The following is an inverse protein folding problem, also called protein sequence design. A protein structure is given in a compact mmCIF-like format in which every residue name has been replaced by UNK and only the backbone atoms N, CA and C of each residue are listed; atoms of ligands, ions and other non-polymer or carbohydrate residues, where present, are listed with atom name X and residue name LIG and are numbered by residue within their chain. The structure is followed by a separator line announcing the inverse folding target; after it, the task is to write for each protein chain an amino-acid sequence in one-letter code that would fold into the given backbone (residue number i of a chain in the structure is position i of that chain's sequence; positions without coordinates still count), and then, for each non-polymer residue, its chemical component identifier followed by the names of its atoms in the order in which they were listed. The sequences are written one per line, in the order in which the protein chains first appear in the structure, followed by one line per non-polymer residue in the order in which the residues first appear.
data_IF_758206470210
#
_entry.id   IF_758206470210
#
_cell.length_a   1.000
_cell.length_b   1.000
_cell.length_c   1.000
_cell.angle_alpha   90.00
_cell.angle_beta   90.00
_cell.angle_gamma   90.00
#
_symmetry.space_group_name_H-M   'P 1'
#
loop_
_entity.id
_entity.type
_entity.pdbx_description
1 polymer ?
#
# COMPACT_ATOMS: atom_id res chain seq x y z
N UNK A 1 -0.88 6.42 -22.23
CA UNK A 1 -2.18 5.88 -21.87
C UNK A 1 -2.53 4.47 -21.15
N UNK A 2 -1.44 4.22 -20.39
CA UNK A 2 -1.99 2.75 -19.85
C UNK A 2 -2.98 2.26 -19.19
N UNK A 3 -3.64 1.47 -19.21
CA UNK A 3 -4.75 1.57 -18.08
C UNK A 3 -4.44 0.88 -16.60
N UNK A 4 -5.52 1.71 -15.68
CA UNK A 4 -5.78 0.96 -14.24
C UNK A 4 -5.65 -0.44 -14.24
N UNK A 5 -5.11 -1.13 -13.93
CA UNK A 5 -5.60 -2.55 -14.44
C UNK A 5 -6.70 -3.04 -13.77
N UNK A 6 -7.74 -3.34 -14.44
CA UNK A 6 -8.96 -3.83 -14.55
C UNK A 6 -8.90 -4.67 -13.87
N UNK A 7 -8.40 -5.81 -12.31
CA UNK A 7 -9.25 -6.80 -12.26
C UNK A 7 -9.37 -7.71 -13.33
N UNK A 8 -8.92 -8.63 -13.31
CA UNK A 8 -9.11 -10.05 -14.93
C UNK A 8 -9.44 -10.79 -14.81
N UNK A 9 -10.38 -11.64 -14.85
CA UNK A 9 -11.16 -13.07 -14.70
C UNK A 9 -10.14 -14.06 -14.04
N UNK A 10 -8.84 -13.66 -15.08
CA UNK A 10 -7.73 -14.45 -15.05
C UNK A 10 -7.23 -14.49 -13.01
N UNK A 11 -7.22 -12.90 -13.24
CA UNK A 11 -6.55 -12.61 -11.65
C UNK A 11 -7.58 -12.74 -10.27
N UNK A 12 -8.95 -12.98 -10.81
CA UNK A 12 -9.94 -13.53 -9.59
C UNK A 12 -9.53 -14.94 -9.46
N UNK A 13 -9.40 -16.26 -10.63
CA UNK A 13 -9.18 -17.01 -10.56
C UNK A 13 -8.03 -17.79 -9.51
N UNK A 14 -7.18 -16.63 -9.79
CA UNK A 14 -5.93 -16.63 -8.84
C UNK A 14 -5.91 -16.32 -8.04
N UNK A 15 -6.38 -15.53 -7.64
CA UNK A 15 -6.97 -14.72 -6.00
C UNK A 15 -7.23 -15.88 -5.49
N UNK A 16 -8.75 -16.89 -6.03
CA UNK A 16 -8.90 -17.92 -5.22
C UNK A 16 -8.16 -19.33 -4.82
N UNK A 17 -7.62 -19.40 -5.68
CA UNK A 17 -6.39 -20.59 -5.36
C UNK A 17 -5.52 -19.94 -4.39
N UNK A 18 -5.26 -18.50 -4.21
CA UNK A 18 -4.56 -17.98 -3.31
C UNK A 18 -5.35 -18.37 -1.74
N UNK A 19 -6.53 -18.02 -1.70
CA UNK A 19 -7.43 -18.12 -1.15
C UNK A 19 -7.62 -19.52 -0.02
N UNK A 20 -7.76 -20.63 -1.16
CA UNK A 20 -7.63 -21.58 -1.05
C UNK A 20 -6.33 -22.21 -0.42
N UNK A 21 -5.35 -21.53 -0.51
CA UNK A 21 -4.50 -22.44 0.34
C UNK A 21 -4.45 -21.74 1.62
N UNK A 22 -4.99 -20.78 2.11
CA UNK A 22 -5.27 -20.48 3.61
C UNK A 22 -6.33 -20.84 4.03
N UNK A 23 -7.36 -21.51 3.48
CA UNK A 23 -8.35 -21.79 4.31
C UNK A 23 -8.37 -23.05 5.11
N UNK A 24 -8.95 -22.72 6.16
CA UNK A 24 -8.71 -23.91 7.72
C UNK A 24 -7.57 -23.10 8.61
N UNK A 25 -7.05 -22.53 8.42
CA UNK A 25 -5.33 -21.95 8.58
C UNK A 25 -6.25 -20.88 9.90
N UNK A 26 -5.24 -20.88 11.11
CA UNK A 26 -5.58 -19.51 11.71
C UNK A 26 -5.17 -18.54 12.04
N UNK A 27 -5.33 -17.34 12.15
CA UNK A 27 -5.00 -16.34 11.73
C UNK A 27 -4.08 -16.32 10.32
N UNK A 28 -4.61 -16.56 9.86
CA UNK A 28 -4.42 -16.11 7.64
C UNK A 28 -4.83 -14.90 7.33
N UNK A 29 -5.25 -14.36 8.18
CA UNK A 29 -6.28 -13.17 7.22
C UNK A 29 -5.05 -11.95 6.67
N UNK A 30 -4.02 -11.83 7.82
CA UNK A 30 -2.81 -10.73 7.73
C UNK A 30 -2.36 -11.14 6.37
N UNK A 31 -1.22 -12.97 5.98
CA UNK A 31 -1.29 -13.16 5.54
C UNK A 31 -1.50 -13.58 3.90
N UNK A 32 -2.80 -14.03 4.27
CA UNK A 32 -3.65 -14.05 2.76
C UNK A 32 -3.73 -12.21 2.12
N UNK A 33 -4.09 -11.45 2.84
CA UNK A 33 -4.09 -9.94 2.50
C UNK A 33 -3.12 -9.61 1.68
N UNK A 34 -1.83 -10.03 2.61
CA UNK A 34 -0.39 -9.53 1.71
C UNK A 34 0.11 -10.67 0.31
N UNK A 35 -0.36 -11.70 0.65
CA UNK A 35 -0.25 -12.12 -0.69
C UNK A 35 -1.04 -11.58 -1.42
N UNK A 36 -2.38 -11.24 -1.76
CA UNK A 36 -3.16 -11.23 -2.40
C UNK A 36 -2.61 -9.38 -3.25
N UNK A 37 -2.11 -8.88 -2.32
CA UNK A 37 -1.45 -7.03 -2.37
C UNK A 37 -0.16 -7.81 -3.71
N UNK A 38 0.29 -9.14 -3.09
CA UNK A 38 1.73 -8.93 -3.58
C UNK A 38 1.20 -9.23 -5.22
N UNK A 39 0.43 -10.15 -5.28
CA UNK A 39 -0.10 -10.37 -6.68
C UNK A 39 -0.68 -9.07 -7.65
N UNK A 40 -1.37 -8.63 -7.15
CA UNK A 40 -2.17 -7.34 -7.89
C UNK A 40 -1.50 -5.81 -7.65
N UNK A 41 -0.72 -6.22 -6.66
CA UNK A 41 0.12 -4.27 -6.55
C UNK A 41 -1.35 -3.79 -5.25
N UNK A 42 -2.82 -4.37 -5.21
CA UNK A 42 -3.28 -4.15 -4.20
C UNK A 42 -4.38 -4.88 -4.09
N UNK A 43 -5.67 -4.56 -3.11
CA UNK A 43 -6.67 -5.56 -2.82
C UNK A 43 -8.06 -4.80 -3.32
N UNK A 44 -7.99 -5.35 -4.15
CA UNK A 44 -9.64 -5.04 -5.18
C UNK A 44 -11.00 -5.38 -4.17
N UNK A 45 -11.69 -4.34 -3.87
CA UNK A 45 -13.06 -4.48 -2.83
C UNK A 45 -13.82 -5.20 -3.21
N UNK A 46 -13.64 -6.02 -4.75
CA UNK A 46 -14.65 -7.23 -4.68
C UNK A 46 -14.57 -8.67 -4.14
N UNK A 47 -13.03 -8.46 -4.04
CA UNK A 47 -12.14 -9.84 -3.28
C UNK A 47 -12.36 -10.28 -2.36
N UNK A 48 -13.40 -9.03 -1.21
CA UNK A 48 -13.47 -9.01 0.20
C UNK A 48 -14.48 -9.97 0.59
N UNK A 49 -15.66 -10.32 0.04
CA UNK A 49 -16.80 -11.28 -0.17
C UNK A 49 -15.94 -12.71 0.04
N UNK A 50 -15.29 -12.82 -0.97
CA UNK A 50 -14.39 -14.25 -1.10
C UNK A 50 -13.40 -14.04 -0.12
N UNK A 51 -12.59 -13.55 0.21
CA UNK A 51 -11.70 -13.85 0.91
C UNK A 51 -12.89 -14.50 2.63
N UNK A 52 -13.51 -13.25 3.13
CA UNK A 52 -14.47 -13.22 4.08
C UNK A 52 -14.99 -14.78 4.33
N UNK A 53 -15.62 -15.33 2.93
CA UNK A 53 -16.13 -16.67 2.96
C UNK A 53 -15.22 -17.90 3.24
N UNK A 54 -13.92 -17.38 2.04
CA UNK A 54 -12.68 -18.49 2.68
C UNK A 54 -12.40 -19.00 4.10
N UNK A 55 -12.86 -17.91 4.69
CA UNK A 55 -11.79 -17.91 6.16
C UNK A 55 -12.89 -17.99 6.98
N UNK A 56 -14.23 -18.06 6.86
CA UNK A 56 -15.44 -18.13 7.57
C UNK A 56 -15.69 -16.67 8.28
N UNK A 57 -15.72 -15.76 7.91
CA UNK A 57 -15.35 -14.55 8.40
C UNK A 57 -16.32 -13.53 7.93
N UNK A 58 -16.97 -12.85 8.61
CA UNK A 58 -17.56 -11.33 7.81
C UNK A 58 -16.75 -10.75 6.91
N UNK A 59 -17.30 -10.13 5.73
CA UNK A 59 -16.87 -9.22 5.46
C UNK A 59 -16.26 -7.87 5.67
N UNK A 60 -17.52 -7.39 6.93
CA UNK A 60 -16.69 -6.63 7.79
C UNK A 60 -15.47 -6.05 8.41
N UNK A 61 -15.01 -7.85 9.20
CA UNK A 61 -14.39 -8.12 9.80
C UNK A 61 -12.80 -7.64 8.71
N UNK A 62 -13.04 -8.17 7.51
CA UNK A 62 -12.28 -7.88 6.39
C UNK A 62 -11.79 -6.76 5.81
N UNK A 63 -12.62 -5.83 5.76
CA UNK A 63 -12.72 -4.50 5.36
C UNK A 63 -12.15 -3.73 6.77
N UNK A 64 -12.66 -3.97 8.21
CA UNK A 64 -11.89 -3.58 9.13
C UNK A 64 -10.35 -3.80 9.73
N UNK A 65 -10.06 -4.76 9.01
CA UNK A 65 -8.26 -5.11 8.84
C UNK A 65 -8.05 -4.36 7.90
N UNK A 66 -8.43 -4.39 6.69
CA UNK A 66 -7.72 -3.55 5.61
C UNK A 66 -7.88 -1.93 5.98
N UNK A 67 -8.65 -1.16 6.45
CA UNK A 67 -8.95 -0.03 7.03
C UNK A 67 -7.99 0.39 8.05
N UNK A 68 -7.78 -0.53 8.99
CA UNK A 68 -6.77 0.02 10.15
C UNK A 68 -5.49 -0.47 9.88
N UNK A 69 -4.56 -0.89 9.11
CA UNK A 69 -3.29 -1.16 8.46
C UNK A 69 -3.03 -0.63 7.10
N UNK A 70 -2.82 0.86 7.32
CA UNK A 70 -2.50 1.57 6.61
C UNK A 70 -1.22 0.76 5.56
N UNK A 71 -0.67 -0.42 5.73
CA UNK A 71 0.01 -1.08 4.84
C UNK A 71 -1.01 -1.62 3.69
N UNK A 72 -2.05 -2.00 3.38
CA UNK A 72 -3.50 -2.86 2.89
C UNK A 72 -3.84 -1.30 2.22
N UNK A 73 -4.07 -1.69 0.69
CA UNK A 73 -4.36 -0.83 -0.21
C UNK A 73 -5.42 -1.73 -1.22
N UNK A 74 -6.49 -0.52 -1.34
CA UNK A 74 -7.99 -0.48 -1.78
C UNK A 74 -8.06 0.10 -3.39
N UNK A 75 -6.34 0.90 -3.36
CA UNK A 75 -6.28 1.61 -5.04
C UNK A 75 -5.13 1.53 -5.60
N UNK A 76 -4.98 1.22 -6.33
CA UNK A 76 -3.67 0.99 -7.20
C UNK A 76 -2.95 2.10 -6.89
N UNK A 77 -1.51 1.39 -6.98
CA UNK A 77 -0.67 2.48 -6.58
C UNK A 77 0.39 1.89 -7.50
N UNK A 78 1.55 3.13 -7.56
CA UNK A 78 2.83 3.33 -9.03
C UNK A 78 3.73 2.32 -8.63
N UNK A 79 4.46 1.81 -9.40
CA UNK A 79 5.13 0.43 -8.92
C UNK A 79 6.36 0.78 -7.96
N UNK A 80 6.73 2.39 -7.24
CA UNK A 80 7.35 3.00 -6.57
C UNK A 80 6.90 3.70 -5.70
N UNK A 81 6.65 3.53 -4.68
CA UNK A 81 6.07 4.25 -2.88
C UNK A 81 7.09 5.47 -2.60
N UNK A 82 6.97 6.27 -2.68
CA UNK A 82 7.68 7.59 -1.58
C UNK A 82 7.54 7.89 -0.47
N UNK A 83 7.75 7.27 0.35
CA UNK A 83 7.46 7.88 1.56
C UNK A 83 8.02 8.47 2.40
N UNK A 84 7.45 10.14 2.16
CA UNK A 84 8.37 11.31 3.09
C UNK A 84 8.27 10.93 4.42
N UNK A 85 9.16 11.23 5.30
CA UNK A 85 8.97 11.41 6.97
C UNK A 85 8.51 12.72 7.18
N UNK A 86 7.08 12.78 8.41
CA UNK A 86 6.65 14.07 8.48
C UNK A 86 6.75 14.41 10.42
N UNK A 87 7.96 13.49 10.82
CA UNK A 87 7.96 13.53 12.36
C UNK A 87 8.88 14.22 12.73
N UNK A 88 8.33 14.44 14.40
CA UNK A 88 9.35 15.61 14.68
C UNK A 88 10.82 16.20 14.32
N UNK A 89 11.49 14.94 14.53
CA UNK A 89 13.10 15.29 14.25
C UNK A 89 13.12 15.44 12.47
N UNK A 90 12.28 14.85 11.79
CA UNK A 90 12.79 15.77 10.10
C UNK A 90 11.53 16.65 10.21
N UNK A 91 10.54 17.54 11.02
CA UNK A 91 9.82 18.43 10.78
C UNK A 91 10.91 20.18 11.13
N UNK A 92 11.82 19.73 11.84
CA UNK A 92 12.65 20.42 12.36
C UNK A 92 14.01 20.77 11.60
N UNK A 93 14.53 19.40 11.32
CA UNK A 93 15.64 19.84 10.36
C UNK A 93 15.27 19.58 8.36
N UNK A 94 14.22 20.25 8.49
CA UNK A 94 13.92 20.47 6.76
C UNK A 94 13.09 19.83 6.06
N UNK A 95 12.00 18.86 6.69
CA UNK A 95 11.71 17.39 5.66
C UNK A 95 10.13 18.46 5.32
N UNK A 96 9.48 19.36 5.80
CA UNK A 96 8.42 20.40 4.48
C UNK A 96 9.30 20.58 3.33
N UNK A 97 10.97 21.05 3.17
CA UNK A 97 11.51 21.57 1.71
C UNK A 97 11.51 19.95 1.10
N UNK A 98 12.34 18.98 1.72
CA UNK A 98 12.31 17.53 1.24
C UNK A 98 10.89 17.34 0.89
N UNK A 99 9.40 17.11 1.36
CA UNK A 99 8.51 17.28 0.35
C UNK A 99 7.81 18.05 -0.58
N UNK A 100 8.12 19.50 -0.68
CA UNK A 100 8.25 20.33 -1.68
C UNK A 100 9.20 19.96 -2.86
N UNK A 101 10.06 19.72 -2.86
CA UNK A 101 10.59 19.09 -3.72
C UNK A 101 10.48 17.83 -4.12
N UNK A 102 10.11 16.71 -3.53
CA UNK A 102 9.48 15.49 -4.52
C UNK A 102 8.35 15.83 -5.02
N UNK A 103 7.53 16.60 -4.23
CA UNK A 103 6.38 16.99 -5.01
C UNK A 103 6.45 18.15 -6.97
N UNK A 104 7.42 18.66 -6.22
CA UNK A 104 7.88 19.57 -7.79
C UNK A 104 9.22 18.39 -8.44
N UNK A 105 9.15 17.33 -8.04
CA UNK A 105 9.42 16.47 -9.39
C UNK A 105 8.70 15.31 -9.69
N UNK A 106 7.94 15.25 -9.10
CA UNK A 106 7.14 14.01 -9.33
C UNK A 106 5.38 14.28 -9.59
N UNK A 107 5.47 16.17 -9.69
CA UNK A 107 4.41 16.20 -10.35
C UNK A 107 3.42 16.31 -9.78
N UNK A 108 3.06 15.39 -8.18
CA UNK A 108 1.85 14.82 -8.11
C UNK A 108 2.02 15.24 -6.68
N UNK A 109 0.36 15.39 -5.81
CA UNK A 109 0.08 15.84 -4.33
C UNK A 109 0.36 15.05 -3.57
N UNK A 110 0.36 14.85 -1.83
CA UNK A 110 0.33 14.12 -0.63
C UNK A 110 -0.59 13.16 -1.42
N UNK A 111 -0.33 12.05 -1.08
CA UNK A 111 -1.17 10.77 -1.52
C UNK A 111 -1.73 10.46 -2.93
N UNK A 112 -1.02 11.23 -4.05
CA UNK A 112 -1.34 11.02 -5.24
C UNK A 112 -0.52 9.80 -5.93
N UNK A 113 -0.83 9.68 -7.16
CA UNK A 113 0.02 8.51 -8.15
C UNK A 113 0.10 9.17 -9.09
N UNK A 114 1.15 9.20 -9.77
CA UNK A 114 1.72 9.90 -10.99
C UNK A 114 1.28 9.14 -12.55
N UNK A 115 0.21 9.83 -13.33
CA UNK A 115 -0.29 9.16 -14.63
C UNK A 115 0.09 8.19 -15.10
N UNK A 116 1.67 8.23 -15.00
CA UNK A 116 2.17 6.62 -15.58
C UNK A 116 2.42 5.53 -14.31
N UNK A 117 1.82 5.77 -13.73
CA UNK A 117 2.01 4.64 -12.19
C UNK A 117 3.21 4.19 -12.16
N UNK A 118 4.05 5.06 -12.04
CA UNK A 118 5.54 4.78 -11.90
C UNK A 118 5.93 5.20 -10.02
N UNK A 119 5.17 6.08 -10.23
CA UNK A 119 5.65 6.87 -8.39
C UNK A 119 3.90 6.83 -7.77
N UNK A 120 3.89 6.66 -7.08
CA UNK A 120 3.08 7.02 -5.51
C UNK A 120 3.98 8.01 -4.36
N UNK A 121 3.42 9.38 -4.15
CA UNK A 121 3.68 9.98 -3.31
C UNK A 121 2.92 9.99 -1.90
N UNK A 122 3.52 9.71 -0.86
CA UNK A 122 2.76 9.50 0.44
C UNK A 122 3.74 10.24 1.69
N UNK A 123 3.16 10.54 2.68
CA UNK A 123 3.61 10.97 4.07
C UNK A 123 3.49 10.31 5.42
N UNK A 124 4.66 9.47 5.76
CA UNK A 124 4.32 9.00 7.31
C UNK A 124 4.55 9.63 8.58
N UNK A 125 4.02 9.32 9.38
CA UNK A 125 3.93 10.57 10.85
C UNK A 125 5.39 9.98 11.37
N UNK A 126 5.67 8.81 11.15
CA UNK A 126 7.50 8.65 11.57
C UNK A 126 7.83 7.18 11.17
N UNK A 127 9.16 7.27 10.45
CA UNK A 127 9.90 5.87 9.90
C UNK A 127 10.62 5.69 10.72
N UNK A 128 11.07 6.59 11.95
CA UNK A 128 11.63 6.06 12.64
C UNK A 128 12.55 6.00 13.08
N UNK A 129 13.77 6.47 11.72
CA UNK A 129 14.79 6.89 11.67
C UNK A 129 15.39 8.17 12.03
N UNK A 130 15.81 8.61 12.92
CA UNK A 130 15.68 9.88 13.20
C UNK A 130 17.36 10.45 12.59
N UNK A 131 18.24 9.44 12.94
CA UNK A 131 20.02 9.92 12.86
C UNK A 131 20.11 10.20 11.72
N UNK A 132 19.02 9.89 10.54
CA UNK A 132 19.59 10.78 8.76
C UNK A 132 17.80 11.34 8.62
N UNK A 133 17.49 12.03 9.92
CA UNK A 133 16.83 13.36 9.77
C UNK A 133 17.56 14.47 8.64
N UNK A 134 16.73 15.15 7.65
CA UNK A 134 15.73 14.60 6.97
C UNK A 134 15.39 13.03 6.02
N UNK A 135 14.28 12.32 6.25
CA UNK A 135 15.00 11.32 5.83
C UNK A 135 13.56 10.85 4.85
N UNK A 136 13.43 9.95 4.22
CA UNK A 136 12.55 9.28 3.41
C UNK A 136 12.49 8.12 2.73
N UNK A 137 11.96 6.93 2.27
CA UNK A 137 11.64 5.73 2.00
C UNK A 137 11.68 5.82 0.69
N UNK A 138 12.10 4.67 -0.35
CA UNK A 138 11.44 4.59 -1.55
C UNK A 138 11.45 3.12 -1.50
N UNK A 139 10.10 2.94 -1.75
CA UNK A 139 9.81 1.02 -1.24
C UNK A 139 10.28 0.32 -0.28
N UNK A 140 11.62 -0.26 0.32
CA UNK A 140 12.20 -0.22 1.10
C UNK A 140 13.38 -0.21 1.41
N UNK A 141 13.76 1.01 0.47
CA UNK A 141 15.27 1.97 0.72
C UNK A 141 15.40 3.08 1.33
N UNK A 142 15.68 3.29 2.91
CA UNK A 142 15.78 4.24 3.69
C UNK A 142 16.77 5.24 3.04
N UNK A 143 16.54 6.80 2.63
CA UNK A 143 17.57 7.73 2.56
C UNK A 143 17.46 8.67 3.50
N UNK A 144 18.69 9.39 3.49
CA UNK A 144 18.34 10.95 4.45
C UNK A 144 19.57 11.58 4.62
#
# INVERSE_FOLDING_TARGET
MSEARLTTKADLEQIERIIDGYRGQKWALIPLLHEVQRFLGYIPPETIPSIASGLGLFPSQVQGVITFYEQFYTTPRGKNVVRVCRGTACHVRGGKTILKLVKQQLGVDEGETTPDYNYTLETVACIGVCALAPNLVINKQTHG
#
